data_IF_091142040895
#
_entry.id   IF_091142040895
#
_cell.length_a   1.000
_cell.length_b   1.000
_cell.length_c   1.000
_cell.angle_alpha   90.00
_cell.angle_beta   90.00
_cell.angle_gamma   90.00
#
_symmetry.space_group_name_H-M   'P 1'
#
loop_
_entity.id
_entity.type
_entity.pdbx_description
1 polymer ?
#
# COMPACT_ATOMS: atom_id res chain seq x y z
N UNK A 1 61.80 37.86 39.49
CA UNK A 1 61.78 37.23 37.96
C UNK A 1 60.37 37.55 37.52
N UNK A 2 60.98 38.37 36.40
CA UNK A 2 61.04 37.89 34.87
C UNK A 2 60.31 37.41 34.48
N UNK A 3 59.94 37.85 33.35
CA UNK A 3 60.10 38.79 32.69
C UNK A 3 58.83 39.16 30.61
N UNK A 4 58.46 40.22 30.57
CA UNK A 4 58.31 40.97 29.18
C UNK A 4 57.53 40.11 28.12
N UNK A 5 56.78 41.00 27.71
CA UNK A 5 56.77 42.13 26.83
C UNK A 5 55.42 42.80 26.37
N UNK A 6 54.61 43.56 25.82
CA UNK A 6 54.89 44.59 25.79
C UNK A 6 53.99 45.74 25.11
N UNK A 7 53.10 46.80 25.09
CA UNK A 7 52.98 48.29 25.10
C UNK A 7 52.70 48.54 23.52
N UNK A 8 51.69 49.12 23.44
CA UNK A 8 51.61 50.69 23.18
C UNK A 8 50.20 50.78 22.34
N UNK A 9 49.41 52.03 23.07
CA UNK A 9 49.47 53.17 22.60
C UNK A 9 48.17 53.88 22.29
N UNK A 10 47.43 54.43 23.01
CA UNK A 10 47.07 56.00 22.53
C UNK A 10 46.59 56.27 21.38
N UNK A 11 45.41 56.72 20.86
CA UNK A 11 44.94 58.01 21.31
C UNK A 11 43.33 58.52 21.70
N UNK A 12 42.63 59.16 22.48
CA UNK A 12 41.77 59.63 22.04
C UNK A 12 41.22 61.44 21.51
N UNK A 13 41.09 61.26 20.29
CA UNK A 13 41.21 62.60 19.60
C UNK A 13 39.67 62.60 19.31
N UNK A 14 39.04 63.35 19.80
CA UNK A 14 37.39 63.69 19.77
C UNK A 14 37.50 65.27 19.09
N UNK A 15 37.16 65.16 17.54
CA UNK A 15 37.20 66.16 17.11
C UNK A 15 35.61 66.45 16.30
N UNK A 16 34.74 67.62 16.80
CA UNK A 16 33.42 67.75 16.25
C UNK A 16 33.55 67.76 14.62
N UNK A 17 32.85 67.16 13.82
CA UNK A 17 32.62 67.60 12.49
C UNK A 17 31.43 67.74 11.88
N UNK A 18 30.86 68.28 11.96
CA UNK A 18 29.52 67.87 10.93
C UNK A 18 28.70 67.08 10.37
N UNK A 19 27.31 67.25 10.79
CA UNK A 19 26.29 65.81 9.88
C UNK A 19 26.26 65.99 8.19
N UNK A 20 26.99 65.16 7.80
CA UNK A 20 27.01 64.91 6.35
C UNK A 20 26.02 63.47 5.97
N UNK A 21 24.74 63.67 5.81
CA UNK A 21 23.80 62.28 5.66
C UNK A 21 24.41 61.47 4.57
N UNK A 22 25.43 60.28 4.20
CA UNK A 22 25.70 59.73 3.46
C UNK A 22 24.62 58.75 2.92
N UNK A 23 23.43 58.82 2.31
CA UNK A 23 22.23 58.13 1.44
C UNK A 23 23.03 57.04 1.02
N UNK A 24 22.95 55.90 1.67
CA UNK A 24 23.52 54.82 1.04
C UNK A 24 22.47 54.26 -0.06
N UNK A 25 22.85 54.76 -0.81
CA UNK A 25 22.20 54.10 -2.28
C UNK A 25 22.24 52.74 -2.53
N UNK A 26 21.33 52.28 -1.88
CA UNK A 26 20.52 50.58 -2.06
C UNK A 26 20.79 50.62 -3.77
N UNK A 27 21.27 49.73 -4.36
CA UNK A 27 21.35 49.09 -5.78
C UNK A 27 19.60 48.53 -6.35
N UNK A 28 19.11 49.62 -6.76
CA UNK A 28 18.06 49.77 -7.50
C UNK A 28 17.65 48.53 -7.85
N UNK A 29 16.71 47.19 -7.34
CA UNK A 29 16.62 45.91 -7.51
C UNK A 29 15.76 45.96 -9.02
N UNK A 30 16.49 45.85 -10.13
CA UNK A 30 15.35 45.66 -11.32
C UNK A 30 14.42 44.94 -11.14
N UNK A 31 13.33 45.61 -11.64
CA UNK A 31 12.10 45.21 -11.44
C UNK A 31 12.30 44.06 -12.35
N UNK A 32 11.54 43.25 -11.17
CA UNK A 32 11.41 41.59 -11.28
C UNK A 32 10.60 41.27 -12.51
N UNK A 33 11.15 40.75 -13.93
CA UNK A 33 10.30 40.45 -14.61
C UNK A 33 9.03 39.77 -14.13
N UNK A 34 7.86 40.33 -15.23
CA UNK A 34 6.59 39.87 -14.70
C UNK A 34 6.51 38.35 -15.02
N UNK A 35 6.51 37.67 -13.34
CA UNK A 35 6.45 36.28 -13.71
C UNK A 35 5.57 35.72 -14.43
N UNK A 36 5.88 35.37 -15.82
CA UNK A 36 4.04 35.00 -16.67
C UNK A 36 4.03 33.29 -16.23
N UNK A 37 4.04 33.11 -14.97
CA UNK A 37 3.71 31.70 -14.13
C UNK A 37 2.60 31.65 -14.04
N UNK A 38 1.92 30.66 -14.93
CA UNK A 38 0.25 30.39 -14.83
C UNK A 38 0.18 29.56 -13.62
N UNK A 39 -1.15 29.37 -13.15
CA UNK A 39 -1.45 28.45 -12.21
C UNK A 39 -2.79 27.58 -13.33
N UNK A 40 -2.19 26.39 -13.02
CA UNK A 40 -2.83 24.77 -13.69
C UNK A 40 -3.49 23.89 -12.96
N UNK A 41 -4.32 23.50 -13.37
CA UNK A 41 -5.03 22.18 -12.15
C UNK A 41 -5.27 21.12 -12.98
N UNK A 42 -4.73 20.02 -12.53
CA UNK A 42 -4.67 18.71 -13.62
C UNK A 42 -5.18 17.95 -12.28
N UNK A 43 -6.23 17.05 -12.81
CA UNK A 43 -7.01 16.39 -12.54
C UNK A 43 -7.00 14.70 -12.93
N UNK A 44 -6.27 13.83 -11.96
CA UNK A 44 -5.91 12.34 -12.01
C UNK A 44 -6.96 11.82 -12.13
N UNK A 45 -7.10 10.74 -12.89
CA UNK A 45 -8.25 10.03 -13.14
C UNK A 45 -8.10 8.49 -12.52
N UNK A 46 -6.43 7.84 -12.77
CA UNK A 46 -6.53 6.85 -12.69
C UNK A 46 -6.08 6.37 -11.11
N UNK A 47 -5.58 7.36 -10.46
CA UNK A 47 -5.12 7.00 -8.65
C UNK A 47 -6.21 6.70 -7.90
N UNK A 48 -6.33 5.12 -7.27
CA UNK A 48 -7.14 4.94 -6.85
C UNK A 48 -6.51 4.91 -4.86
N UNK A 49 -5.02 5.37 -4.85
CA UNK A 49 -4.59 4.93 -3.41
C UNK A 49 -3.73 6.50 -3.15
N UNK A 50 -3.94 7.05 -2.04
CA UNK A 50 -3.03 8.59 -2.07
C UNK A 50 -1.31 8.53 -2.12
N UNK A 51 -1.02 7.47 -2.29
CA UNK A 51 0.42 7.26 -2.06
C UNK A 51 1.05 7.10 -3.50
N UNK A 52 -0.02 6.94 -4.70
CA UNK A 52 -0.09 6.96 -5.99
C UNK A 52 0.19 8.18 -6.52
N UNK A 53 -0.84 9.23 -6.08
CA UNK A 53 -0.93 10.39 -6.27
C UNK A 53 -0.04 11.24 -5.57
N UNK A 54 1.27 10.71 -4.68
CA UNK A 54 2.30 11.68 -4.20
C UNK A 54 3.66 10.86 -4.99
N UNK A 55 3.37 9.92 -5.97
CA UNK A 55 4.28 9.40 -6.64
C UNK A 55 4.72 10.25 -7.84
N UNK A 56 3.46 10.72 -8.38
CA UNK A 56 3.41 11.64 -9.77
C UNK A 56 3.69 12.73 -9.34
N UNK A 57 3.47 13.69 -7.91
CA UNK A 57 3.60 14.92 -7.64
C UNK A 57 5.17 15.13 -6.96
N UNK A 58 6.02 13.91 -6.88
CA UNK A 58 7.53 13.73 -6.39
C UNK A 58 8.27 14.14 -7.75
N UNK A 59 7.36 12.83 -9.34
CA UNK A 59 8.30 13.27 -10.29
C UNK A 59 7.90 14.43 -10.79
N UNK A 60 7.11 14.99 -10.78
CA UNK A 60 7.10 16.46 -11.71
C UNK A 60 7.28 17.34 -10.64
N UNK A 61 7.68 17.02 -9.42
CA UNK A 61 8.78 18.24 -8.50
C UNK A 61 10.09 18.17 -9.03
N UNK A 62 10.40 16.87 -9.33
CA UNK A 62 12.23 16.44 -9.59
C UNK A 62 12.48 17.15 -11.08
N UNK A 63 11.23 17.68 -11.84
CA UNK A 63 11.34 17.45 -13.26
C UNK A 63 11.10 18.78 -13.97
N UNK A 64 10.66 19.94 -12.92
CA UNK A 64 10.24 21.26 -13.43
C UNK A 64 11.46 21.84 -12.33
N UNK A 65 11.42 22.75 -12.17
CA UNK A 65 12.36 24.27 -11.64
C UNK A 65 11.63 24.12 -10.04
N UNK A 66 12.87 23.76 -9.19
CA UNK A 66 12.38 23.66 -7.50
C UNK A 66 12.06 25.13 -6.94
N UNK A 67 11.71 26.24 -8.23
CA UNK A 67 11.21 27.42 -7.58
C UNK A 67 9.60 27.47 -8.16
N UNK A 68 9.37 26.28 -8.83
CA UNK A 68 7.82 25.97 -9.09
C UNK A 68 7.07 25.70 -7.80
N UNK A 69 5.80 26.01 -7.90
CA UNK A 69 5.17 25.65 -6.73
C UNK A 69 3.92 24.84 -6.89
N UNK A 70 4.11 23.64 -6.61
CA UNK A 70 3.46 22.06 -6.83
C UNK A 70 2.87 21.38 -5.70
N UNK A 71 1.54 21.42 -5.69
CA UNK A 71 0.50 21.07 -4.50
C UNK A 71 -0.15 19.65 -4.95
N UNK A 72 -0.69 18.50 -4.35
CA UNK A 72 -1.54 17.77 -4.37
C UNK A 72 -2.56 17.60 -2.95
N UNK A 73 -3.75 17.88 -4.25
CA UNK A 73 -5.40 18.02 -3.69
C UNK A 73 -5.83 16.83 -3.67
N UNK A 74 -5.53 15.65 -2.47
CA UNK A 74 -5.52 14.61 -2.22
C UNK A 74 -7.36 14.75 -2.33
N UNK A 75 -8.41 15.09 -1.73
CA UNK A 75 -10.01 15.50 -2.06
C UNK A 75 -10.35 15.19 -3.25
N UNK A 76 -9.72 15.91 -4.35
CA UNK A 76 -10.06 16.11 -5.39
C UNK A 76 -8.92 15.14 -6.57
N UNK A 77 -8.55 14.30 -5.90
CA UNK A 77 -7.10 13.60 -6.77
C UNK A 77 -6.71 14.53 -8.04
N UNK A 78 -6.30 16.17 -7.25
CA UNK A 78 -5.75 16.98 -8.08
C UNK A 78 -4.34 17.40 -7.72
N UNK A 79 -3.81 18.14 -9.18
CA UNK A 79 -1.99 18.59 -8.84
C UNK A 79 -2.42 19.85 -9.11
N UNK A 80 -2.04 20.91 -8.18
CA UNK A 80 -2.07 22.22 -8.74
C UNK A 80 -0.46 22.58 -9.02
N UNK A 81 -0.16 23.36 -10.11
CA UNK A 81 1.35 23.52 -10.90
C UNK A 81 1.18 24.82 -10.94
N UNK A 82 1.99 25.83 -10.46
CA UNK A 82 2.34 27.42 -10.56
C UNK A 82 3.91 27.21 -11.27
N UNK A 83 3.31 27.25 -12.24
CA UNK A 83 5.11 27.78 -13.22
C UNK A 83 4.66 28.37 -14.35
N UNK A 84 5.80 28.42 -15.66
CA UNK A 84 5.86 28.50 -16.95
C UNK A 84 5.13 28.18 -17.66
N UNK A 85 4.34 28.34 -19.39
CA UNK A 85 3.79 27.76 -19.75
C UNK A 85 4.58 26.32 -20.44
N UNK A 86 5.52 26.62 -20.32
CA UNK A 86 6.85 25.31 -21.26
C UNK A 86 6.76 24.19 -20.05
N UNK A 87 6.72 24.54 -18.72
CA UNK A 87 6.75 23.51 -17.98
C UNK A 87 5.21 23.27 -17.74
N UNK A 88 4.12 23.62 -18.02
CA UNK A 88 2.89 23.32 -17.88
C UNK A 88 2.52 22.14 -18.61
N UNK A 89 3.07 22.47 -19.73
CA UNK A 89 2.94 21.32 -20.98
C UNK A 89 4.12 20.24 -20.72
N UNK A 90 5.11 20.47 -19.60
CA UNK A 90 5.77 19.19 -19.54
C UNK A 90 4.99 18.21 -18.54
N UNK A 91 4.69 19.30 -17.68
CA UNK A 91 3.73 18.25 -16.39
C UNK A 91 2.50 17.63 -16.95
N UNK A 92 2.00 18.72 -17.97
CA UNK A 92 0.66 17.18 -18.59
C UNK A 92 1.40 16.26 -19.14
N UNK A 93 2.57 16.23 -20.03
CA UNK A 93 3.27 15.14 -20.46
C UNK A 93 2.98 14.09 -19.35
N UNK A 94 4.07 14.78 -18.52
CA UNK A 94 4.38 13.27 -17.29
C UNK A 94 3.25 12.81 -16.49
N UNK A 95 1.91 13.77 -15.85
CA UNK A 95 1.00 13.56 -15.73
C UNK A 95 -0.13 12.04 -16.81
N UNK A 96 0.11 12.45 -18.11
CA UNK A 96 -0.52 11.56 -19.15
C UNK A 96 0.12 10.19 -19.30
N UNK A 97 1.80 10.09 -19.08
CA UNK A 97 2.04 8.81 -19.19
C UNK A 97 1.96 8.68 -17.83
N UNK A 98 2.08 9.05 -16.37
CA UNK A 98 1.95 8.36 -15.01
C UNK A 98 0.75 8.46 -14.45
N UNK A 99 -0.53 8.65 -15.25
CA UNK A 99 -1.67 8.39 -14.36
C UNK A 99 -2.68 7.49 -15.87
N UNK A 100 -2.07 6.50 -15.79
CA UNK A 100 -2.59 5.10 -16.06
C UNK A 100 -3.45 4.63 -15.83
N UNK A 101 -4.64 4.30 -16.45
CA UNK A 101 -5.86 3.13 -16.08
C UNK A 101 -5.35 1.70 -15.71
N UNK A 102 -5.51 1.30 -14.41
CA UNK A 102 -5.05 -0.02 -13.99
C UNK A 102 -6.01 -1.21 -14.39
N UNK A 103 -5.12 -2.03 -15.29
CA UNK A 103 -5.33 -3.53 -15.48
C UNK A 103 -6.30 -3.93 -14.42
N UNK A 104 -7.60 -4.63 -14.86
CA UNK A 104 -8.14 -5.48 -14.26
C UNK A 104 -8.14 -7.21 -14.46
N UNK A 105 -8.04 -8.02 -13.63
CA UNK A 105 -8.12 -9.20 -14.06
C UNK A 105 -9.08 -10.24 -13.42
N UNK A 106 -9.74 -11.23 -14.06
CA UNK A 106 -10.19 -12.12 -13.05
C UNK A 106 -9.13 -13.38 -12.96
N UNK A 107 -9.15 -13.54 -11.17
CA UNK A 107 -8.32 -14.83 -10.78
C UNK A 107 -9.60 -15.80 -10.75
N UNK A 108 -9.07 -17.41 -11.13
CA UNK A 108 -9.68 -18.37 -10.85
C UNK A 108 -9.23 -19.38 -9.98
N UNK A 109 -9.08 -19.68 -8.87
CA UNK A 109 -8.36 -20.18 -7.72
C UNK A 109 -9.36 -21.40 -7.80
N UNK A 110 -8.88 -22.81 -8.72
CA UNK A 110 -9.38 -24.32 -8.14
C UNK A 110 -8.53 -25.27 -7.17
N UNK A 111 -9.54 -26.02 -6.32
CA UNK A 111 -9.00 -26.84 -5.14
C UNK A 111 -9.26 -27.78 -5.82
N UNK A 112 -8.63 -28.71 -6.23
CA UNK A 112 -9.08 -30.53 -6.18
C UNK A 112 -8.62 -31.30 -5.40
N UNK A 113 -9.34 -31.92 -4.55
CA UNK A 113 -8.87 -32.84 -3.54
C UNK A 113 -8.93 -34.39 -4.75
N UNK A 114 -7.85 -35.13 -4.34
CA UNK A 114 -7.25 -36.41 -4.55
C UNK A 114 -7.44 -37.11 -3.85
N UNK A 115 -7.36 -38.42 -3.97
CA UNK A 115 -7.28 -39.69 -3.11
C UNK A 115 -6.67 -40.44 -4.11
N UNK A 116 -5.14 -40.61 -3.55
CA UNK A 116 -4.36 -41.64 -4.11
C UNK A 116 -4.84 -40.96 -6.21
N UNK A 117 -4.67 -41.35 -7.06
CA UNK A 117 -4.99 -41.03 -8.59
C UNK A 117 -6.49 -40.48 -8.77
N UNK A 118 -7.32 -41.02 -8.11
CA UNK A 118 -8.81 -40.36 -8.03
C UNK A 118 -8.95 -38.74 -7.65
N UNK A 119 -9.41 -38.04 -8.31
CA UNK A 119 -9.97 -36.47 -7.89
C UNK A 119 -11.57 -36.86 -7.52
N UNK A 120 -11.76 -36.76 -6.02
CA UNK A 120 -12.82 -36.59 -5.40
C UNK A 120 -13.15 -35.59 -5.26
N UNK A 121 -13.23 -34.47 -5.73
CA UNK A 121 -14.00 -33.12 -5.87
C UNK A 121 -13.28 -31.59 -6.04
N UNK A 122 -13.68 -31.25 -6.92
CA UNK A 122 -13.21 -29.54 -7.26
C UNK A 122 -14.11 -28.74 -6.80
N UNK A 123 -13.43 -27.30 -6.28
CA UNK A 123 -14.08 -26.11 -6.18
C UNK A 123 -13.31 -25.15 -6.57
N UNK A 124 -14.03 -23.94 -7.43
CA UNK A 124 -13.71 -22.71 -8.12
C UNK A 124 -13.88 -21.41 -7.05
N UNK A 125 -12.94 -20.76 -6.62
CA UNK A 125 -13.01 -19.78 -6.17
C UNK A 125 -12.46 -18.33 -7.37
N UNK A 126 -13.68 -17.51 -7.54
CA UNK A 126 -13.39 -16.23 -8.43
C UNK A 126 -13.33 -15.15 -7.50
N UNK A 127 -12.32 -14.54 -8.22
CA UNK A 127 -12.21 -13.03 -7.65
C UNK A 127 -12.06 -11.72 -8.78
N UNK A 128 -12.58 -11.14 -8.17
CA UNK A 128 -11.94 -9.65 -9.34
C UNK A 128 -10.83 -8.64 -8.95
N UNK A 129 -9.10 -9.00 -9.67
CA UNK A 129 -8.07 -8.17 -8.91
C UNK A 129 -7.87 -6.97 -9.86
N UNK A 130 -7.26 -5.99 -9.05
CA UNK A 130 -7.11 -5.00 -10.24
C UNK A 130 -5.17 -4.95 -9.79
N UNK A 131 -4.79 -4.35 -10.55
CA UNK A 131 -3.17 -4.61 -10.75
C UNK A 131 -2.77 -3.25 -9.38
N UNK A 132 -1.64 -4.13 -9.03
CA UNK A 132 -0.94 -2.84 -7.89
C UNK A 132 -1.91 -3.05 -6.56
N UNK A 133 -3.27 -3.38 -6.47
CA UNK A 133 -4.41 -3.65 -5.34
C UNK A 133 -4.08 -4.41 -5.11
N UNK A 134 -4.50 -4.84 -3.52
CA UNK A 134 -4.86 -5.75 -2.34
C UNK A 134 -6.53 -6.25 -2.47
N UNK A 135 -6.81 -7.73 -2.94
CA UNK A 135 -8.13 -8.00 -2.68
C UNK A 135 -7.83 -8.93 -1.97
N UNK A 136 -9.05 -8.59 -1.21
CA UNK A 136 -9.14 -10.27 -0.29
C UNK A 136 -10.33 -10.64 -0.29
N UNK A 137 -10.92 -12.20 -0.26
CA UNK A 137 -11.91 -12.78 -0.16
C UNK A 137 -12.01 -13.87 0.80
N UNK A 138 -13.18 -13.86 1.88
CA UNK A 138 -13.26 -14.41 3.15
C UNK A 138 -14.93 -15.36 2.79
N UNK A 139 -14.45 -16.09 2.94
CA UNK A 139 -16.01 -17.33 3.00
C UNK A 139 -15.99 -18.29 4.45
N UNK A 140 -16.74 -18.25 5.40
CA UNK A 140 -16.34 -18.85 6.56
C UNK A 140 -17.85 -18.58 7.52
N UNK A 141 -17.49 -19.67 8.41
CA UNK A 141 -18.25 -19.19 9.49
C UNK A 141 -17.67 -18.95 10.55
N UNK A 142 -18.75 -18.22 11.41
CA UNK A 142 -17.72 -17.70 12.88
C UNK A 142 -18.59 -18.14 14.25
N UNK A 143 -18.17 -18.95 14.52
CA UNK A 143 -18.36 -20.03 15.49
C UNK A 143 -18.31 -19.36 17.25
N UNK A 144 -19.28 -18.89 17.58
CA UNK A 144 -19.23 -18.90 19.27
C UNK A 144 -18.52 -20.05 20.01
N UNK A 145 -17.38 -19.61 20.88
CA UNK A 145 -16.99 -21.00 22.03
C UNK A 145 -17.30 -20.15 23.09
N UNK A 146 -17.58 -20.94 24.42
CA UNK A 146 -17.89 -20.50 25.87
C UNK A 146 -16.71 -20.66 26.99
N UNK A 147 -16.01 -19.58 27.12
CA UNK A 147 -14.63 -19.61 27.63
C UNK A 147 -14.54 -19.73 29.00
N UNK A 148 -15.38 -19.27 29.69
CA UNK A 148 -15.76 -19.53 30.85
C UNK A 148 -17.21 -19.12 31.45
N UNK A 149 -17.55 -19.25 32.83
CA UNK A 149 -18.95 -19.32 33.31
C UNK A 149 -18.55 -18.56 34.35
N UNK A 150 -19.35 -17.39 35.40
CA UNK A 150 -19.25 -17.38 36.54
C UNK A 150 -20.50 -17.36 37.05
N UNK A 151 -20.38 -18.16 37.91
CA UNK A 151 -22.09 -17.88 38.80
C UNK A 151 -21.46 -16.73 40.10
N UNK A 152 -22.65 -15.61 39.94
CA UNK A 152 -22.44 -14.39 40.33
C UNK A 152 -23.93 -13.88 41.51
N UNK A 153 -23.54 -15.13 42.03
CA UNK A 153 -24.96 -15.53 43.51
C UNK A 153 -26.32 -14.78 42.72
N UNK A 154 -27.08 -14.20 43.14
CA UNK A 154 -28.60 -13.66 43.18
C UNK A 154 -28.93 -13.21 41.47
N UNK A 155 -27.84 -13.34 40.64
CA UNK A 155 -27.80 -12.16 39.58
C UNK A 155 -27.32 -13.51 38.22
N UNK A 156 -28.07 -14.46 38.43
CA UNK A 156 -27.73 -15.90 36.99
C UNK A 156 -26.21 -15.97 36.48
N UNK A 157 -26.27 -17.46 36.05
CA UNK A 157 -25.02 -17.60 35.49
C UNK A 157 -24.24 -16.59 34.20
N UNK A 158 -23.71 -15.89 34.59
CA UNK A 158 -23.01 -15.12 33.36
C UNK A 158 -21.73 -15.89 32.24
N UNK A 159 -21.82 -16.35 31.52
CA UNK A 159 -21.23 -16.61 29.96
C UNK A 159 -20.52 -15.79 29.41
N UNK A 160 -19.01 -16.07 29.54
CA UNK A 160 -17.70 -15.65 28.84
C UNK A 160 -18.03 -16.57 27.42
N UNK A 161 -18.11 -15.38 26.49
CA UNK A 161 -18.15 -16.09 24.90
C UNK A 161 -16.83 -15.52 23.89
N UNK A 162 -16.21 -16.23 23.04
CA UNK A 162 -15.17 -16.09 22.29
C UNK A 162 -15.69 -16.21 20.97
N UNK A 163 -15.02 -15.83 19.78
CA UNK A 163 -15.57 -16.12 18.48
C UNK A 163 -14.14 -16.69 17.82
N UNK A 164 -14.68 -17.60 16.69
CA UNK A 164 -13.20 -18.16 16.06
C UNK A 164 -13.97 -17.99 14.88
N UNK A 165 -13.03 -17.49 13.67
CA UNK A 165 -14.03 -17.67 12.35
C UNK A 165 -12.96 -19.06 11.49
N UNK A 166 -13.94 -19.55 10.88
CA UNK A 166 -13.37 -20.60 10.49
C UNK A 166 -13.90 -20.86 8.69
N UNK A 167 -13.06 -21.11 7.69
CA UNK A 167 -13.82 -21.49 6.61
C UNK A 167 -12.35 -20.71 5.76
N UNK A 168 -12.54 -20.49 4.22
CA UNK A 168 -11.61 -19.78 3.54
C UNK A 168 -11.49 -18.18 3.44
N UNK A 169 -9.73 -18.20 3.60
CA UNK A 169 -9.22 -16.92 3.10
C UNK A 169 -8.55 -16.66 2.06
N UNK A 170 -8.61 -15.82 1.29
CA UNK A 170 -7.93 -15.88 0.19
C UNK A 170 -7.45 -14.28 0.29
N UNK A 171 -5.58 -14.13 0.00
CA UNK A 171 -5.41 -12.57 0.01
C UNK A 171 -4.34 -12.67 -1.05
N UNK A 172 -4.63 -11.80 -1.73
CA UNK A 172 -3.99 -11.39 -3.45
C UNK A 172 -3.44 -10.11 -3.68
N UNK A 173 -2.73 -10.17 -3.90
CA UNK A 173 -1.85 -9.00 -4.53
C UNK A 173 -1.09 -9.47 -5.96
N UNK A 174 -2.15 -8.78 -6.94
CA UNK A 174 -1.26 -8.74 -7.89
C UNK A 174 -0.41 -7.44 -8.59
N UNK A 175 0.60 -7.43 -9.43
CA UNK A 175 1.35 -6.71 -9.43
C UNK A 175 1.99 -7.24 -10.69
N UNK A 176 1.65 -6.14 -12.41
CA UNK A 176 1.77 -6.73 -13.61
C UNK A 176 3.70 -5.17 -13.82
N UNK A 177 4.13 -6.06 -14.06
CA UNK A 177 5.59 -5.25 -14.73
C UNK A 177 6.08 -5.45 -16.31
N UNK A 178 6.35 -4.86 -16.88
CA UNK A 178 6.76 -5.17 -18.16
C UNK A 178 6.57 -6.36 -18.86
N UNK A 179 7.07 -7.23 -18.46
CA UNK A 179 7.52 -8.41 -19.23
C UNK A 179 6.49 -9.68 -18.59
N UNK A 180 6.43 -9.37 -17.11
CA UNK A 180 5.32 -10.36 -16.65
C UNK A 180 4.84 -10.30 -15.14
N UNK A 181 3.62 -10.92 -15.03
CA UNK A 181 2.42 -10.81 -14.36
C UNK A 181 2.68 -11.29 -12.59
N UNK A 182 3.04 -10.84 -12.27
CA UNK A 182 3.60 -11.56 -10.64
C UNK A 182 2.28 -11.50 -9.64
N UNK A 183 1.98 -12.52 -9.04
CA UNK A 183 1.16 -12.76 -8.06
C UNK A 183 1.51 -13.21 -6.55
N UNK A 184 1.15 -12.76 -6.22
CA UNK A 184 1.16 -12.91 -4.76
C UNK A 184 -0.08 -13.16 -4.22
N UNK A 185 0.03 -14.59 -3.34
CA UNK A 185 -1.11 -14.86 -2.66
C UNK A 185 -0.68 -15.87 -1.80
N UNK A 186 -2.07 -15.13 -0.43
CA UNK A 186 -1.77 -16.18 0.89
C UNK A 186 -3.51 -17.06 0.44
N UNK A 187 -3.23 -18.42 0.68
CA UNK A 187 -4.60 -18.93 0.81
C UNK A 187 -4.58 -19.55 2.04
N UNK A 188 -5.74 -19.42 2.69
CA UNK A 188 -5.54 -20.27 4.44
C UNK A 188 -7.10 -20.97 4.33
N UNK A 189 -7.32 -22.17 5.00
CA UNK A 189 -8.53 -23.18 4.77
C UNK A 189 -8.45 -23.77 6.14
N UNK A 190 -9.40 -23.13 6.62
CA UNK A 190 -9.52 -23.58 8.49
C UNK A 190 -10.93 -24.41 8.21
N UNK A 191 -10.52 -25.29 9.58
CA UNK A 191 -12.09 -26.32 9.76
C UNK A 191 -12.38 -26.75 11.06
N UNK A 192 -13.47 -26.82 11.63
CA UNK A 192 -13.55 -27.97 12.95
C UNK A 192 -13.57 -28.90 12.73
N UNK A 193 -12.86 -29.98 13.33
CA UNK A 193 -12.74 -30.97 13.46
C UNK A 193 -13.93 -32.03 13.91
N UNK A 194 -14.09 -32.87 13.92
CA UNK A 194 -15.18 -33.52 14.04
C UNK A 194 -14.92 -34.07 15.73
N UNK A 195 -13.51 -34.08 16.09
CA UNK A 195 -12.73 -34.49 17.76
C UNK A 195 -12.96 -33.07 18.36
N UNK A 196 -13.60 -33.77 19.74
CA UNK A 196 -13.46 -32.83 20.83
C UNK A 196 -12.50 -32.61 21.57
N UNK A 197 -11.49 -31.84 21.64
CA UNK A 197 -10.30 -31.16 22.08
C UNK A 197 -10.77 -32.06 23.68
N UNK A 198 -9.85 -33.08 23.78
CA UNK A 198 -10.39 -33.78 25.78
C UNK A 198 -10.16 -33.14 26.84
N UNK A 199 -9.60 -31.72 26.82
CA UNK A 199 -9.68 -30.67 28.22
C UNK A 199 -10.95 -29.83 27.88
N UNK A 200 -11.91 -30.01 27.72
CA UNK A 200 -13.06 -29.63 27.91
C UNK A 200 -13.97 -29.90 27.41
N UNK A 201 -15.84 -29.91 27.84
CA UNK A 201 -16.84 -30.67 27.06
C UNK A 201 -17.04 -29.52 25.47
N UNK A 202 -16.64 -28.93 25.13
CA UNK A 202 -17.16 -27.54 24.06
C UNK A 202 -15.99 -27.38 23.08
N UNK A 203 -14.32 -27.71 23.64
CA UNK A 203 -13.04 -27.37 23.00
C UNK A 203 -12.97 -27.97 21.32
N UNK A 204 -13.50 -27.10 20.40
CA UNK A 204 -13.05 -26.99 18.57
C UNK A 204 -11.43 -27.55 18.38
N UNK A 205 -10.61 -28.41 18.17
CA UNK A 205 -9.88 -28.77 17.57
C UNK A 205 -9.94 -28.05 15.65
N UNK A 206 -9.10 -26.99 15.45
CA UNK A 206 -9.12 -26.38 14.28
C UNK A 206 -7.80 -26.82 13.86
N UNK A 207 -8.02 -27.49 12.36
CA UNK A 207 -7.39 -27.71 11.32
C UNK A 207 -7.50 -26.35 10.71
N UNK A 208 -6.05 -26.12 9.93
CA UNK A 208 -5.56 -24.67 9.59
C UNK A 208 -4.46 -25.64 8.10
N UNK A 209 -5.17 -25.00 7.06
CA UNK A 209 -3.80 -25.41 6.18
C UNK A 209 -3.60 -24.13 5.31
N UNK A 210 -2.26 -23.60 5.35
CA UNK A 210 -1.71 -22.48 4.34
C UNK A 210 -1.01 -22.31 3.63
N UNK A 211 -1.34 -21.92 2.56
CA UNK A 211 -0.60 -22.00 0.99
C UNK A 211 -0.01 -20.17 1.07
N UNK A 212 1.18 -19.55 1.15
CA UNK A 212 2.01 -18.63 0.74
C UNK A 212 2.29 -18.31 -0.44
N UNK A 213 2.74 -18.20 -1.39
CA UNK A 213 4.07 -18.04 -2.18
C UNK A 213 3.37 -16.47 -3.07
N UNK A 214 4.91 -16.65 -4.01
CA UNK A 214 4.29 -15.40 -5.43
C UNK A 214 5.07 -16.53 -6.32
N UNK A 215 4.23 -16.09 -7.65
CA UNK A 215 4.41 -16.54 -8.95
C UNK A 215 3.87 -15.66 -9.99
N UNK A 216 4.72 -16.12 -11.17
CA UNK A 216 4.61 -15.84 -12.28
C UNK A 216 3.09 -16.14 -13.31
N UNK A 217 2.65 -15.44 -13.92
CA UNK A 217 0.98 -15.90 -14.27
C UNK A 217 1.73 -15.72 -15.86
N UNK A 218 0.60 -16.46 -16.38
CA UNK A 218 0.69 -16.22 -18.10
C UNK A 218 -1.25 -16.35 -18.59
N UNK A 219 -1.07 -14.80 -18.94
CA UNK A 219 -2.84 -15.32 -19.17
C UNK A 219 -3.57 -16.37 -19.56
N UNK A 220 -4.75 -16.82 -19.36
CA UNK A 220 -5.16 -18.03 -19.60
C UNK A 220 -4.57 -19.63 -19.61
N UNK A 221 -3.53 -19.45 -18.97
CA UNK A 221 -3.00 -20.39 -18.58
C UNK A 221 -2.66 -21.10 -17.04
N UNK A 222 -3.33 -21.80 -16.65
CA UNK A 222 -3.64 -22.49 -15.34
C UNK A 222 -2.19 -22.76 -14.78
N UNK A 223 -1.63 -22.30 -13.57
CA UNK A 223 -0.65 -22.56 -12.90
C UNK A 223 -1.29 -23.22 -11.32
N UNK A 224 -0.23 -24.84 -11.30
CA UNK A 224 -0.18 -24.86 -10.09
C UNK A 224 0.47 -24.32 -8.94
N UNK A 225 -0.17 -23.81 -7.97
CA UNK A 225 0.66 -22.85 -6.84
C UNK A 225 1.22 -24.03 -5.81
N UNK A 226 0.51 -25.02 -5.37
CA UNK A 226 1.27 -25.91 -4.75
C UNK A 226 -0.04 -27.17 -4.30
N UNK A 227 0.77 -28.06 -3.68
CA UNK A 227 0.08 -29.70 -3.24
C UNK A 227 0.25 -29.67 -2.05
N UNK A 228 -0.82 -29.97 -1.23
CA UNK A 228 -0.47 -30.49 0.00
C UNK A 228 -1.39 -31.75 0.35
N UNK A 229 -0.73 -32.62 1.32
CA UNK A 229 -0.96 -34.07 1.59
C UNK A 229 -2.14 -33.43 2.90
N UNK A 230 -2.73 -34.70 3.26
CA UNK A 230 -3.69 -34.16 4.41
C UNK A 230 -3.26 -35.48 5.31
N UNK A 231 -2.11 -34.77 6.26
CA UNK A 231 -2.28 -36.03 7.35
C UNK A 231 -2.70 -36.93 7.63
N UNK A 232 -2.16 -37.98 7.75
CA UNK A 232 -3.05 -39.40 8.13
C UNK A 232 -4.22 -39.56 7.26
N UNK A 233 -3.99 -39.14 6.29
CA UNK A 233 -5.06 -40.08 4.83
C UNK A 233 -3.66 -39.83 3.54
N UNK A 234 -4.40 -40.55 2.67
CA UNK A 234 -4.04 -40.87 0.98
C UNK A 234 -4.71 -39.96 0.22
N UNK A 235 -5.19 -38.63 1.17
CA UNK A 235 -5.64 -37.21 0.09
C UNK A 235 -4.58 -36.37 -0.05
N UNK A 236 -4.35 -35.80 -0.96
CA UNK A 236 -4.52 -34.53 -1.24
C UNK A 236 -4.58 -33.30 -1.63
N UNK A 237 -4.75 -32.10 -1.73
CA UNK A 237 -4.89 -30.84 -2.36
C UNK A 237 -4.04 -30.36 -3.27
N UNK A 238 -4.59 -30.22 -4.47
CA UNK A 238 -3.53 -28.91 -5.08
C UNK A 238 -4.47 -28.12 -5.59
N UNK A 239 -4.00 -26.98 -5.38
CA UNK A 239 -4.12 -25.50 -5.60
C UNK A 239 -3.69 -24.46 -6.58
N UNK A 240 -4.59 -24.49 -7.88
CA UNK A 240 -4.42 -23.60 -9.08
C UNK A 240 -4.98 -22.61 -9.33
N UNK A 241 -4.26 -21.68 -10.11
CA UNK A 241 -4.88 -20.39 -10.41
C UNK A 241 -5.05 -20.24 -11.99
N UNK A 242 -5.67 -19.51 -12.42
CA UNK A 242 -5.88 -18.70 -13.99
C UNK A 242 -6.11 -17.57 -13.64
N UNK A 243 -5.54 -16.91 -14.73
CA UNK A 243 -5.86 -15.27 -14.61
C UNK A 243 -6.09 -14.85 -16.07
N UNK A 244 -7.30 -14.23 -16.00
CA UNK A 244 -8.09 -13.84 -17.39
C UNK A 244 -8.45 -12.03 -17.59
N UNK A 245 -8.36 -11.73 -17.75
CA UNK A 245 -8.23 -9.83 -18.32
C UNK A 245 -9.92 -9.50 -18.40
N UNK A 246 -9.53 -8.85 -17.95
CA UNK A 246 -11.34 -8.39 -17.42
C UNK A 246 -11.54 -7.14 -18.96
N UNK A 247 -12.36 -6.92 -19.83
CA UNK A 247 -12.25 -5.95 -20.90
C UNK A 247 -13.08 -5.11 -19.84
#
# INVERSE_FOLDING_TARGET
MKLTNGILGMALALTLGTLGALAQSTPASAPAKPNDDTVQTFHLTNVVREPDGNEILVAIRNMISPTAKVDFVSSENAIIVRSSPDQLALVEKIIKDLDQPRKTYRLTYTFTEMDGSKSIGTQHFSMIVISGERTTLKQGSRTPIVTGSYDGGKSGTQTQVTYIDTGLNFDVLLDESADAIRLRSKVEQSSIADQVSGVGPQDPIIRQTVLQGTSFLTVGKPLVLGSLDIPGSTRRLDVAVEMNPIK
#
